data_IF_054755828297
#
_entry.id   IF_054755828297
#
_cell.length_a   1.000
_cell.length_b   1.000
_cell.length_c   1.000
_cell.angle_alpha   90.00
_cell.angle_beta   90.00
_cell.angle_gamma   90.00
#
_symmetry.space_group_name_H-M   'P 1'
#
loop_
_entity.id
_entity.type
_entity.pdbx_description
1 polymer ?
#
# COMPACT_ATOMS: atom_id res chain seq x y z
N UNK A 1 5.77 13.51 -2.37
CA UNK A 1 5.00 12.49 -2.97
C UNK A 1 3.48 12.69 -2.99
N UNK A 2 2.64 12.53 -4.04
CA UNK A 2 1.16 12.01 -3.06
C UNK A 2 0.98 11.14 -4.38
N UNK A 3 -0.07 10.75 -3.64
CA UNK A 3 -0.84 9.21 -3.88
C UNK A 3 -2.24 9.48 -4.23
N UNK A 4 -2.84 9.18 -5.13
CA UNK A 4 -4.53 8.74 -5.71
C UNK A 4 -4.90 7.33 -4.79
N UNK A 5 -5.92 7.73 -3.74
CA UNK A 5 -6.56 6.36 -3.36
C UNK A 5 -7.77 6.32 -3.93
N UNK A 6 -8.35 5.22 -4.42
CA UNK A 6 -10.01 5.09 -3.91
C UNK A 6 -10.54 4.50 -2.50
N UNK A 7 -11.73 4.98 -1.84
CA UNK A 7 -12.27 4.99 -0.92
C UNK A 7 -13.47 4.55 -1.02
N UNK A 8 -14.55 3.53 -0.14
CA UNK A 8 -15.34 3.01 0.32
C UNK A 8 -16.06 3.04 1.59
N UNK A 9 -17.17 2.96 1.61
CA UNK A 9 -17.63 2.79 3.35
C UNK A 9 -18.50 1.42 3.18
N UNK A 10 -18.46 0.95 3.86
CA UNK A 10 -18.94 -0.59 3.25
C UNK A 10 -19.28 -1.41 5.00
N UNK A 11 -20.91 -1.02 4.95
CA UNK A 11 -20.85 -1.01 6.68
C UNK A 11 -20.46 -0.20 7.37
N UNK A 12 -19.86 -0.51 8.34
CA UNK A 12 -19.40 0.32 9.91
C UNK A 12 -17.15 0.63 9.61
N UNK A 13 -17.55 0.01 8.08
CA UNK A 13 -15.98 -0.05 7.82
C UNK A 13 -15.55 0.72 6.46
N UNK A 14 -14.63 1.31 6.62
CA UNK A 14 -13.87 1.84 5.15
C UNK A 14 -12.59 1.61 4.69
N UNK A 15 -12.75 1.14 3.62
CA UNK A 15 -11.88 0.38 2.85
C UNK A 15 -11.47 1.13 1.63
N UNK A 16 -10.27 1.09 1.48
CA UNK A 16 -9.59 1.86 0.44
C UNK A 16 -8.32 1.16 -0.22
N UNK A 17 -7.78 1.60 -1.72
CA UNK A 17 -6.01 1.58 -2.02
C UNK A 17 -5.91 2.57 -3.17
N UNK A 18 -4.27 2.16 -2.74
CA UNK A 18 -3.50 3.38 -3.55
C UNK A 18 -4.09 2.60 -5.46
N UNK A 19 -3.92 4.09 -6.39
CA UNK A 19 -4.04 3.43 -7.63
C UNK A 19 -1.98 3.77 -8.12
N UNK A 20 -2.05 4.84 -7.34
CA UNK A 20 -0.33 4.80 -7.99
C UNK A 20 0.38 4.21 -7.36
N UNK A 21 -0.32 3.57 -6.40
CA UNK A 21 0.98 1.98 -5.97
C UNK A 21 -0.25 0.84 -5.53
N UNK A 22 -0.48 0.35 -6.68
CA UNK A 22 -0.98 -1.09 -6.35
C UNK A 22 -0.80 -1.74 -5.16
N UNK A 23 -1.46 -2.52 -4.75
CA UNK A 23 -0.70 -3.22 -3.45
C UNK A 23 -1.05 -2.51 -2.32
N UNK A 24 -0.63 -1.09 -1.67
CA UNK A 24 -1.37 -0.89 -0.75
C UNK A 24 -2.75 -0.76 -0.76
N UNK A 25 -2.84 -1.42 0.23
CA UNK A 25 -4.79 -1.30 0.65
C UNK A 25 -5.04 -1.56 2.19
N UNK A 26 -5.80 -1.09 2.85
CA UNK A 26 -5.71 -0.30 4.09
C UNK A 26 -7.87 -0.94 4.54
N UNK A 27 -7.58 -1.20 5.50
CA UNK A 27 -9.25 -0.78 6.34
C UNK A 27 -9.37 -0.39 7.62
N UNK A 28 -10.34 0.34 8.07
CA UNK A 28 -10.44 1.34 9.02
C UNK A 28 -11.50 1.14 9.50
N UNK A 29 -12.01 1.67 10.90
CA UNK A 29 -13.27 1.80 11.52
C UNK A 29 -13.72 3.23 11.06
N UNK A 30 -12.87 4.43 10.72
CA UNK A 30 -12.75 5.89 10.09
C UNK A 30 -12.14 6.36 8.99
N UNK A 31 -12.65 7.06 8.63
CA UNK A 31 -12.08 7.23 7.45
C UNK A 31 -10.80 8.13 7.29
N UNK A 32 -10.67 8.55 8.42
CA UNK A 32 -9.33 9.10 8.97
C UNK A 32 -8.14 8.49 9.15
N UNK A 33 -8.68 6.82 9.86
CA UNK A 33 -8.12 5.98 10.35
C UNK A 33 -6.86 5.46 9.24
N UNK A 34 -7.99 5.30 7.87
CA UNK A 34 -8.01 4.28 6.86
C UNK A 34 -6.71 5.22 6.06
N UNK A 35 -7.00 6.20 5.54
CA UNK A 35 -6.08 7.97 5.09
C UNK A 35 -4.56 7.45 6.10
N UNK A 36 -4.35 7.06 6.87
CA UNK A 36 -2.99 7.15 7.70
C UNK A 36 -2.90 6.39 7.46
N UNK A 37 -3.66 4.70 8.12
CA UNK A 37 -3.52 3.43 7.40
C UNK A 37 -2.65 3.39 5.90
N UNK A 38 -3.16 4.03 4.93
CA UNK A 38 -2.35 4.24 3.37
C UNK A 38 -1.37 4.75 3.53
N UNK A 39 -1.11 6.03 4.19
CA UNK A 39 0.12 6.56 3.99
C UNK A 39 1.31 5.97 5.05
N UNK A 40 1.09 5.23 5.64
CA UNK A 40 1.95 4.02 6.54
C UNK A 40 2.47 2.99 5.59
N UNK A 41 1.35 2.48 4.83
CA UNK A 41 1.23 1.29 4.06
C UNK A 41 2.31 1.88 2.90
N UNK A 42 1.91 2.52 2.31
CA UNK A 42 2.81 3.41 1.36
C UNK A 42 4.10 3.58 1.40
N UNK A 43 4.91 4.17 2.42
CA UNK A 43 5.83 4.68 3.24
C UNK A 43 6.85 3.91 3.80
N UNK A 44 6.21 2.63 4.02
CA UNK A 44 6.76 1.22 4.16
C UNK A 44 7.35 0.82 2.70
N UNK A 45 6.62 0.30 1.79
CA UNK A 45 6.89 0.14 0.03
C UNK A 45 7.68 0.55 -0.04
N UNK A 46 7.61 2.19 -0.23
CA UNK A 46 8.77 2.84 -0.95
C UNK A 46 9.96 3.13 0.00
N UNK A 47 9.89 2.97 1.01
CA UNK A 47 11.67 3.09 2.42
C UNK A 47 11.96 2.00 2.28
N UNK A 48 11.64 0.83 2.83
CA UNK A 48 11.78 -0.29 3.16
C UNK A 48 13.15 -0.84 2.44
N UNK A 49 14.21 -0.95 2.47
CA UNK A 49 15.20 -1.34 1.96
C UNK A 49 14.68 -2.87 2.02
N UNK A 50 14.88 -3.61 0.33
CA UNK A 50 14.43 -4.84 0.33
C UNK A 50 16.16 -5.94 0.04
N UNK A 51 16.48 -6.51 1.22
CA UNK A 51 17.54 -7.16 1.11
C UNK A 51 17.44 -8.63 1.07
N UNK A 52 17.89 -9.31 0.07
CA UNK A 52 18.09 -10.87 -0.01
C UNK A 52 18.83 -11.20 0.74
N UNK A 53 18.27 -12.93 1.44
CA UNK A 53 18.59 -13.51 2.52
C UNK A 53 19.46 -14.48 1.86
N UNK A 54 20.15 -15.32 3.25
CA UNK A 54 20.66 -16.45 2.04
C UNK A 54 19.46 -17.58 1.26
N UNK A 55 19.69 -17.71 0.40
CA UNK A 55 18.75 -18.81 -0.33
C UNK A 55 17.81 -18.01 -1.14
N UNK A 56 17.69 -16.55 -0.93
CA UNK A 56 17.01 -15.62 -1.78
C UNK A 56 17.21 -14.83 -3.19
N UNK A 57 16.92 -14.75 -3.92
CA UNK A 57 17.19 -14.04 -5.45
C UNK A 57 16.55 -13.34 -5.88
N UNK A 58 16.91 -11.77 -5.93
CA UNK A 58 16.06 -10.34 -6.28
C UNK A 58 16.32 -10.66 -8.12
N UNK A 59 15.26 -10.82 -8.61
CA UNK A 59 15.47 -10.83 -10.17
C UNK A 59 14.24 -9.55 -10.89
N UNK A 60 14.91 -9.33 -11.59
CA UNK A 60 14.36 -8.15 -12.62
C UNK A 60 13.02 -8.92 -13.68
N UNK A 61 12.12 -8.72 -13.36
CA UNK A 61 11.09 -8.59 -14.56
C UNK A 61 10.47 -7.93 -15.60
N UNK A 62 10.56 -7.79 -16.52
CA UNK A 62 10.20 -7.40 -18.18
C UNK A 62 8.87 -7.72 -18.42
N UNK A 63 7.87 -6.68 -18.44
CA UNK A 63 6.80 -6.90 -18.83
C UNK A 63 6.73 -6.13 -20.09
N UNK A 64 7.30 -7.16 -21.40
CA UNK A 64 7.11 -6.22 -23.13
C UNK A 64 7.48 -5.39 -23.53
#
# INVERSE_FOLDING_TARGET
>A
MKFRAVIKKSGDWWIGWLIDLPGVNAQERTKEELIESLKVGAKDMLMTPVEPKEREELVSIELG
#
